data_IF_876046508420
#
_entry.id   IF_876046508420
#
_cell.length_a   1.000
_cell.length_b   1.000
_cell.length_c   1.000
_cell.angle_alpha   90.00
_cell.angle_beta   90.00
_cell.angle_gamma   90.00
#
_symmetry.space_group_name_H-M   'P 1'
#
loop_
_entity.id
_entity.type
_entity.pdbx_description
1 polymer ?
#
# COMPACT_ATOMS: atom_id res chain seq x y z
N UNK A 1 -22.00 13.83 5.74
CA UNK A 1 -22.43 11.97 5.68
C UNK A 1 -21.29 11.42 6.79
N UNK A 2 -21.47 11.27 8.43
CA UNK A 2 -20.54 10.70 8.93
C UNK A 2 -20.16 9.24 8.42
N UNK A 3 -19.32 9.47 7.80
CA UNK A 3 -18.32 7.96 8.04
C UNK A 3 -18.48 7.04 9.28
N UNK A 4 -19.34 6.15 9.55
CA UNK A 4 -18.89 5.49 10.67
C UNK A 4 -18.15 4.55 10.72
N UNK A 5 -16.95 4.93 11.14
CA UNK A 5 -15.73 3.83 11.14
C UNK A 5 -15.97 2.85 12.36
N UNK A 6 -16.66 2.88 12.83
CA UNK A 6 -16.95 1.87 14.48
C UNK A 6 -17.79 0.26 13.89
N UNK A 7 -17.91 -0.07 12.93
CA UNK A 7 -18.29 -1.05 12.33
C UNK A 7 -16.91 -2.05 12.29
N UNK A 8 -16.90 -2.54 13.69
CA UNK A 8 -15.88 -3.79 13.71
C UNK A 8 -16.55 -5.32 13.40
N UNK A 9 -16.00 -5.55 12.00
CA UNK A 9 -16.36 -6.78 11.60
C UNK A 9 -15.85 -7.87 11.95
N UNK A 10 -16.95 -8.66 13.27
CA UNK A 10 -16.58 -9.69 13.43
C UNK A 10 -14.85 -10.41 13.82
N UNK A 11 -14.53 -10.66 14.26
CA UNK A 11 -13.66 -11.94 13.81
C UNK A 11 -13.67 -12.98 12.95
N UNK A 12 -13.84 -13.07 11.58
CA UNK A 12 -13.98 -13.52 10.56
C UNK A 12 -12.85 -14.30 10.60
N UNK A 13 -12.94 -15.32 10.66
CA UNK A 13 -12.30 -16.42 10.77
C UNK A 13 -10.81 -16.13 9.66
N UNK A 14 -9.66 -15.77 10.51
CA UNK A 14 -8.20 -15.45 9.58
C UNK A 14 -7.74 -17.06 8.95
N UNK A 15 -8.40 -18.15 9.76
CA UNK A 15 -8.61 -19.25 8.89
C UNK A 15 -8.30 -19.38 7.24
N UNK A 16 -8.43 -18.49 6.69
CA UNK A 16 -8.45 -18.25 4.69
C UNK A 16 -7.42 -17.72 4.69
N UNK A 17 -6.88 -16.80 5.41
CA UNK A 17 -5.53 -16.42 4.88
C UNK A 17 -4.15 -16.66 5.05
N UNK A 18 -4.14 -17.39 6.45
CA UNK A 18 -2.82 -18.17 6.59
C UNK A 18 -2.79 -19.81 5.68
N UNK A 19 -2.16 -20.05 5.40
CA UNK A 19 -1.71 -21.64 4.96
C UNK A 19 -2.18 -22.04 6.29
N UNK A 20 -2.47 -23.17 6.11
CA UNK A 20 -2.09 -24.14 7.62
C UNK A 20 -1.25 -24.43 7.67
N UNK A 21 -0.46 -23.98 8.48
CA UNK A 21 0.59 -24.48 9.70
C UNK A 21 0.71 -25.68 9.93
N UNK A 22 1.13 -26.31 9.34
CA UNK A 22 1.50 -27.79 9.77
C UNK A 22 1.80 -27.57 11.53
N UNK A 23 0.57 -28.76 12.25
CA UNK A 23 0.01 -28.50 13.12
C UNK A 23 1.37 -29.10 14.49
N UNK A 24 2.52 -29.24 14.15
CA UNK A 24 3.58 -30.29 14.75
C UNK A 24 4.88 -29.15 15.16
N UNK A 25 4.66 -27.55 14.83
CA UNK A 25 6.12 -26.91 15.34
C UNK A 25 5.96 -25.93 15.83
N UNK A 26 6.57 -26.81 17.52
CA UNK A 26 6.65 -26.26 18.88
C UNK A 26 6.92 -24.70 18.11
N UNK A 27 7.56 -24.51 17.21
CA UNK A 27 8.91 -22.89 17.09
C UNK A 27 7.53 -21.98 16.42
N UNK A 28 6.75 -23.06 15.42
CA UNK A 28 5.04 -21.86 14.70
C UNK A 28 4.56 -21.63 15.75
N UNK A 29 4.36 -21.91 16.64
CA UNK A 29 2.99 -21.51 18.41
C UNK A 29 4.08 -20.51 19.23
N UNK A 30 5.39 -20.90 19.16
CA UNK A 30 6.37 -20.09 20.26
C UNK A 30 6.23 -18.76 19.59
N UNK A 31 6.22 -18.49 18.01
CA UNK A 31 6.73 -17.34 16.96
C UNK A 31 5.04 -17.22 16.79
N UNK A 32 3.80 -17.15 17.01
CA UNK A 32 2.92 -17.07 16.83
C UNK A 32 2.29 -16.70 18.06
N UNK A 33 2.94 -17.34 19.27
CA UNK A 33 2.71 -16.26 20.71
C UNK A 33 3.49 -15.06 20.93
N UNK A 34 4.29 -15.22 20.31
CA UNK A 34 5.45 -13.88 20.37
C UNK A 34 5.01 -12.69 20.05
N UNK A 35 4.57 -13.19 18.70
CA UNK A 35 4.13 -12.27 17.92
C UNK A 35 2.58 -11.71 17.87
N UNK A 36 1.81 -12.63 18.82
CA UNK A 36 0.62 -12.05 19.40
C UNK A 36 0.19 -11.29 20.54
N UNK A 37 1.28 -11.94 21.59
CA UNK A 37 1.55 -10.78 22.88
C UNK A 37 1.85 -9.86 22.64
N UNK A 38 2.50 -9.20 21.74
CA UNK A 38 3.54 -7.93 21.90
C UNK A 38 1.92 -7.11 21.32
N UNK A 39 1.21 -7.29 19.92
CA UNK A 39 1.12 -6.68 19.10
C UNK A 39 0.01 -7.03 18.65
N UNK A 40 -1.44 -6.48 18.38
CA UNK A 40 -2.92 -7.01 17.97
C UNK A 40 -2.67 -7.72 16.28
N UNK A 41 -3.38 -8.77 16.23
CA UNK A 41 -3.10 -8.90 14.72
C UNK A 41 -4.22 -8.72 13.99
N UNK A 42 -3.77 -7.72 12.61
CA UNK A 42 -4.79 -7.51 12.67
C UNK A 42 -4.83 -8.03 10.64
N UNK A 43 -5.64 -8.02 10.28
CA UNK A 43 -6.48 -8.54 9.05
C UNK A 43 -7.53 -7.89 8.26
N UNK A 44 -7.83 -7.06 7.56
CA UNK A 44 -8.67 -6.27 7.49
C UNK A 44 -9.17 -5.89 5.67
N UNK A 45 -10.01 -5.74 5.29
CA UNK A 45 -9.98 -4.97 3.92
C UNK A 45 -11.49 -4.74 4.02
N UNK A 46 -11.73 -3.60 2.99
CA UNK A 46 -13.18 -2.94 2.59
C UNK A 46 -13.03 -2.49 1.52
N UNK A 47 -14.23 -1.96 1.15
CA UNK A 47 -14.15 -1.08 -0.45
C UNK A 47 -14.46 0.14 0.01
N UNK A 48 -14.05 1.02 -0.47
CA UNK A 48 -14.11 2.69 -0.04
C UNK A 48 -14.22 3.13 -1.81
N UNK A 49 -15.46 3.89 -2.38
CA UNK A 49 -15.56 4.47 -3.55
C UNK A 49 -14.98 5.54 -3.27
N UNK A 50 -15.30 6.23 -2.51
CA UNK A 50 -14.80 7.86 -2.52
C UNK A 50 -14.45 8.40 -0.74
N UNK A 51 -13.41 8.87 -0.77
CA UNK A 51 -12.61 9.27 0.33
C UNK A 51 -12.20 10.61 0.67
N UNK A 52 -12.22 11.44 0.92
CA UNK A 52 -12.13 12.64 1.00
C UNK A 52 -10.18 12.84 1.54
N UNK A 53 -9.38 13.58 0.90
CA UNK A 53 -8.08 13.86 1.22
C UNK A 53 -8.24 13.35 3.01
N UNK A 54 -8.26 14.34 4.03
CA UNK A 54 -8.34 14.43 5.33
C UNK A 54 -8.65 12.73 5.96
N UNK A 55 -9.53 12.25 5.30
CA UNK A 55 -10.18 10.86 5.31
C UNK A 55 -8.75 9.88 4.96
N UNK A 56 -8.14 10.20 3.75
CA UNK A 56 -7.45 9.02 3.30
C UNK A 56 -5.80 9.32 4.32
N UNK A 57 -5.92 10.53 4.71
CA UNK A 57 -4.46 10.57 5.71
C UNK A 57 -4.96 10.25 6.89
N UNK A 58 -6.25 9.86 7.79
CA UNK A 58 -6.78 9.33 8.74
C UNK A 58 -6.34 7.70 8.50
N UNK A 59 -6.90 7.10 6.96
CA UNK A 59 -6.63 5.90 7.10
C UNK A 59 -4.69 5.34 7.06
N UNK A 60 -3.75 6.07 6.04
CA UNK A 60 -2.84 6.04 6.43
C UNK A 60 -2.13 5.75 8.24
N UNK A 61 -2.73 6.95 8.71
CA UNK A 61 -2.22 7.25 9.89
C UNK A 61 -2.02 5.61 10.88
N UNK A 62 -3.46 4.96 10.42
CA UNK A 62 -3.59 4.12 11.10
C UNK A 62 -3.07 2.15 10.00
N UNK A 63 -2.55 2.27 9.31
CA UNK A 63 -1.92 1.47 8.46
C UNK A 63 -2.49 1.14 7.19
N UNK A 64 -3.66 1.59 6.60
CA UNK A 64 -4.20 1.29 5.75
C UNK A 64 -3.69 1.74 4.45
N UNK A 65 -3.69 0.53 3.73
CA UNK A 65 -3.06 0.63 2.18
C UNK A 65 -4.31 0.51 1.07
N UNK A 66 -4.02 0.46 -0.25
CA UNK A 66 -5.03 0.55 -1.11
C UNK A 66 -4.93 0.04 -2.49
N UNK A 67 -5.61 -0.61 -3.59
CA UNK A 67 -5.48 -0.30 -4.35
C UNK A 67 -6.68 0.15 -5.38
N UNK A 68 -7.03 0.73 -6.09
CA UNK A 68 -7.86 1.41 -6.47
C UNK A 68 -9.11 1.99 -5.47
N UNK A 69 -10.17 1.40 -5.34
CA UNK A 69 -10.87 1.11 -4.05
C UNK A 69 -11.15 0.12 -3.27
N UNK A 70 -10.17 -1.03 -3.21
CA UNK A 70 -9.58 -1.76 -2.02
C UNK A 70 -8.93 -1.69 -1.34
N UNK A 71 -9.41 -1.18 0.14
CA UNK A 71 -8.50 -0.86 0.91
C UNK A 71 -8.31 -1.98 1.94
N UNK A 72 -6.87 -2.17 2.16
CA UNK A 72 -6.64 -3.21 3.16
C UNK A 72 -5.43 -2.96 4.39
N UNK A 73 -5.23 -3.47 5.60
CA UNK A 73 -3.98 -3.24 6.57
C UNK A 73 -3.94 -4.91 6.82
N UNK A 74 -2.39 -4.85 6.80
CA UNK A 74 -2.34 -6.64 7.55
C UNK A 74 -0.76 -6.30 8.76
N UNK A 75 -1.14 -6.82 9.68
CA UNK A 75 0.14 -6.93 10.54
C UNK A 75 1.20 -8.04 10.17
N UNK A 76 0.99 -8.98 9.50
CA UNK A 76 1.67 -10.47 9.09
C UNK A 76 1.24 -10.46 7.44
N UNK A 77 2.24 -11.44 6.55
CA UNK A 77 2.16 -11.26 5.55
C UNK A 77 3.09 -12.62 5.40
N UNK A 78 2.65 -13.50 4.04
CA UNK A 78 3.17 -14.66 4.20
C UNK A 78 4.44 -14.34 2.85
N UNK A 79 6.00 -14.85 2.81
CA UNK A 79 6.49 -14.92 1.80
C UNK A 79 6.73 -16.36 1.74
N UNK A 80 6.74 -17.44 1.19
CA UNK A 80 6.44 -18.26 0.61
C UNK A 80 6.31 -19.25 2.35
N UNK A 81 7.34 -20.33 3.27
CA UNK A 81 7.36 -20.32 4.29
C UNK A 81 7.48 -19.36 5.49
N UNK A 82 8.06 -18.07 5.44
CA UNK A 82 8.46 -17.14 5.79
C UNK A 82 6.88 -16.20 6.48
N UNK A 83 6.92 -16.07 7.36
CA UNK A 83 6.04 -15.21 8.02
C UNK A 83 6.60 -14.02 8.27
N UNK A 84 6.09 -12.90 7.72
CA UNK A 84 6.85 -11.19 7.85
C UNK A 84 6.18 -10.75 8.68
N UNK A 85 6.12 -9.97 9.22
CA UNK A 85 5.50 -8.55 10.06
C UNK A 85 5.99 -7.59 9.12
N UNK A 86 4.45 -7.07 8.42
CA UNK A 86 4.29 -6.00 8.41
C UNK A 86 3.96 -4.68 8.65
N UNK A 87 4.53 -3.50 8.71
CA UNK A 87 4.91 -2.13 9.30
C UNK A 87 4.64 -1.11 8.18
N UNK A 88 3.50 -0.52 8.48
CA UNK A 88 3.25 0.54 7.62
C UNK A 88 4.16 1.81 7.76
N UNK A 89 4.92 2.86 7.26
CA UNK A 89 5.57 3.19 7.56
C UNK A 89 5.37 4.97 6.44
N UNK A 90 4.89 6.15 7.27
CA UNK A 90 4.98 7.07 6.78
C UNK A 90 5.88 8.33 6.75
N UNK A 91 6.17 9.13 6.37
CA UNK A 91 6.85 11.14 6.48
C UNK A 91 5.30 11.61 6.38
N UNK A 92 5.69 12.13 7.24
CA UNK A 92 4.87 14.05 7.61
C UNK A 92 6.13 14.88 6.13
N UNK A 93 4.97 15.05 5.32
CA UNK A 93 5.86 15.89 4.38
C UNK A 93 6.39 17.38 4.89
N UNK A 94 4.97 17.76 5.49
CA UNK A 94 6.02 19.20 5.57
C UNK A 94 6.53 19.37 6.98
N UNK A 95 7.11 18.08 7.45
CA UNK A 95 8.27 18.34 8.26
C UNK A 95 9.42 17.40 7.72
N UNK A 96 9.06 17.15 6.53
CA UNK A 96 10.56 16.38 5.21
C UNK A 96 11.45 17.46 5.40
N UNK A 97 12.63 17.18 5.79
CA UNK A 97 14.21 17.83 5.54
C UNK A 97 14.98 16.80 4.61
N UNK A 98 15.02 17.42 3.33
CA UNK A 98 16.11 16.19 2.55
C UNK A 98 17.32 15.91 3.15
N UNK A 99 17.81 14.89 3.47
CA UNK A 99 19.20 14.20 3.37
C UNK A 99 20.26 15.38 2.78
N UNK A 100 21.70 14.99 3.05
CA UNK A 100 22.59 15.33 1.63
C UNK A 100 22.91 14.65 0.61
N UNK A 101 22.45 13.05 0.86
CA UNK A 101 22.32 12.42 -0.36
C UNK A 101 21.04 13.08 -0.81
N UNK A 102 20.53 13.04 -0.74
CA UNK A 102 19.19 13.60 -1.43
C UNK A 102 18.83 14.60 -2.03
N UNK A 103 19.47 16.05 -1.52
CA UNK A 103 19.78 17.09 -2.22
C UNK A 103 21.27 17.16 -3.28
N UNK A 104 22.26 16.44 -3.41
CA UNK A 104 23.06 15.99 -3.96
C UNK A 104 22.14 15.16 -5.63
N UNK A 105 21.17 14.31 -5.69
CA UNK A 105 19.96 13.43 -6.23
C UNK A 105 19.41 14.76 -7.14
N UNK A 106 18.83 15.48 -6.35
CA UNK A 106 17.98 16.59 -6.77
C UNK A 106 18.76 17.48 -7.57
N UNK A 107 19.93 18.10 -7.04
CA UNK A 107 20.92 18.68 -8.19
C UNK A 107 21.46 18.15 -9.37
N UNK A 108 21.86 16.88 -9.82
CA UNK A 108 21.90 16.03 -10.55
C UNK A 108 20.92 15.81 -11.87
N UNK A 109 19.25 16.21 -10.86
CA UNK A 109 18.77 15.46 -12.24
C UNK A 109 17.72 17.64 -12.32
N UNK A 110 18.69 18.51 -12.60
CA UNK A 110 17.89 19.77 -12.79
C UNK A 110 17.57 19.77 -14.04
N UNK A 111 18.31 19.14 -15.05
CA UNK A 111 17.76 19.01 -16.40
C UNK A 111 16.43 18.01 -16.70
N UNK A 112 16.00 17.78 -15.57
CA UNK A 112 14.38 16.91 -15.78
C UNK A 112 13.53 17.93 -15.53
N UNK A 113 12.57 17.96 -16.40
CA UNK A 113 11.46 18.60 -16.69
C UNK A 113 10.40 17.56 -16.00
N UNK A 114 9.47 18.45 -14.97
CA UNK A 114 8.53 17.87 -14.43
C UNK A 114 6.71 18.49 -14.04
N UNK A 115 6.23 17.85 -14.83
CA UNK A 115 4.91 17.81 -14.53
C UNK A 115 3.74 17.46 -13.99
N UNK A 116 2.61 18.02 -13.24
CA UNK A 116 1.60 17.32 -12.73
C UNK A 116 0.56 17.44 -13.19
N UNK A 117 -0.22 16.30 -13.31
CA UNK A 117 -1.91 16.25 -13.61
C UNK A 117 -2.08 15.33 -13.01
N UNK A 118 -3.80 15.15 -13.23
CA UNK A 118 -4.93 14.52 -12.79
C UNK A 118 -4.31 13.46 -13.62
N UNK A 119 -4.24 12.30 -12.72
CA UNK A 119 -3.81 10.73 -13.06
C UNK A 119 -4.81 9.97 -13.86
N UNK A 120 -4.47 10.02 -15.40
CA UNK A 120 -5.19 9.73 -16.85
C UNK A 120 -4.26 8.72 -17.22
N UNK A 121 -3.39 7.69 -16.94
CA UNK A 121 -2.60 6.59 -17.16
C UNK A 121 -3.18 6.42 -18.56
N UNK A 122 -2.15 6.16 -19.74
CA UNK A 122 -2.58 5.57 -21.00
C UNK A 122 -1.57 4.89 -21.50
N UNK A 123 -1.21 4.38 -22.24
CA UNK A 123 -0.50 2.85 -23.16
C UNK A 123 0.87 2.38 -22.12
N UNK A 124 1.09 4.30 -22.36
CA UNK A 124 3.19 4.70 -22.30
C UNK A 124 3.34 3.98 -20.77
N UNK A 125 2.22 4.19 -20.13
CA UNK A 125 1.72 4.04 -18.40
C UNK A 125 2.16 2.87 -18.18
N UNK A 126 1.04 1.97 -18.77
CA UNK A 126 0.61 0.75 -18.88
C UNK A 126 2.40 -0.17 -19.32
N UNK A 127 2.99 0.56 -20.20
CA UNK A 127 3.95 -0.31 -20.57
C UNK A 127 5.02 0.00 -19.46
N UNK A 128 5.21 1.26 -18.96
CA UNK A 128 6.24 1.24 -17.91
C UNK A 128 6.09 0.38 -17.31
N UNK A 129 4.88 0.09 -16.48
CA UNK A 129 4.32 -0.69 -15.61
C UNK A 129 4.64 -2.19 -15.50
N UNK A 130 4.43 -2.38 -17.07
CA UNK A 130 4.84 -3.82 -17.17
C UNK A 130 6.23 -4.38 -17.28
N UNK A 131 6.63 -3.45 -17.54
CA UNK A 131 8.45 -3.14 -17.15
C UNK A 131 8.73 -3.25 -15.69
N UNK A 132 8.39 -2.18 -15.14
CA UNK A 132 8.50 -2.47 -13.72
C UNK A 132 7.90 -3.15 -13.07
N UNK A 133 6.80 -3.93 -12.99
CA UNK A 133 6.51 -4.89 -12.62
C UNK A 133 7.02 -6.31 -12.42
N UNK A 134 7.93 -6.39 -13.53
CA UNK A 134 8.97 -7.60 -13.89
C UNK A 134 9.92 -7.44 -12.79
N UNK A 135 10.69 -6.48 -11.78
CA UNK A 135 11.51 -6.07 -10.63
C UNK A 135 10.70 -6.74 -9.18
N UNK A 136 9.79 -7.66 -9.15
CA UNK A 136 8.78 -8.29 -8.35
C UNK A 136 8.20 -9.34 -8.03
N UNK A 137 8.83 -10.25 -6.94
CA UNK A 137 8.11 -11.49 -6.88
C UNK A 137 6.92 -11.95 -5.90
N UNK A 138 5.67 -11.53 -6.43
CA UNK A 138 4.37 -12.50 -5.83
C UNK A 138 3.56 -11.17 -5.18
N UNK A 139 2.20 -10.93 -5.21
CA UNK A 139 1.29 -9.85 -4.90
C UNK A 139 1.22 -8.23 -5.72
N UNK A 140 2.19 -8.91 -7.10
CA UNK A 140 2.15 -8.03 -8.34
C UNK A 140 0.29 -7.77 -8.80
N UNK A 141 0.07 -6.65 -8.94
CA UNK A 141 -1.12 -6.68 -9.91
C UNK A 141 -1.22 -6.91 -11.22
N UNK A 142 -1.61 -7.69 -12.19
CA UNK A 142 -1.83 -7.88 -13.60
C UNK A 142 -1.75 -6.70 -14.46
N UNK A 143 -2.51 -5.74 -13.96
CA UNK A 143 -2.27 -4.37 -15.13
C UNK A 143 -2.11 -3.59 -14.20
N UNK A 144 -2.06 -1.71 -14.82
CA UNK A 144 -2.02 -0.81 -14.53
C UNK A 144 -3.66 -0.42 -13.51
N UNK A 145 -4.72 -0.86 -13.81
CA UNK A 145 -5.53 -0.19 -13.49
C UNK A 145 -6.26 -1.37 -12.45
N UNK A 146 -5.92 -2.80 -12.45
CA UNK A 146 -5.89 -3.20 -11.00
C UNK A 146 -4.91 -2.42 -9.83
N UNK A 147 -3.95 -1.84 -9.96
CA UNK A 147 -3.73 -1.22 -9.06
C UNK A 147 -3.79 0.41 -8.85
N UNK A 148 -4.75 0.72 -9.87
CA UNK A 148 -4.65 2.48 -9.09
C UNK A 148 -6.43 2.28 -9.59
N UNK A 149 -7.22 1.84 -9.93
CA UNK A 149 -8.44 1.62 -10.54
C UNK A 149 -8.99 2.43 -12.21
N UNK A 150 -9.77 2.34 -12.36
CA UNK A 150 -10.69 2.92 -13.43
C UNK A 150 -10.58 4.19 -14.05
N UNK A 151 -10.55 5.04 -12.35
CA UNK A 151 -10.60 6.66 -12.52
C UNK A 151 -9.76 7.16 -11.05
N UNK A 152 -8.61 6.78 -11.61
CA UNK A 152 -7.40 7.21 -10.52
C UNK A 152 -7.69 8.63 -10.13
N UNK A 153 -8.14 9.51 -11.13
CA UNK A 153 -8.15 11.40 -10.90
C UNK A 153 -9.12 11.56 -9.94
N UNK A 154 -10.07 10.21 -9.34
CA UNK A 154 -11.22 10.93 -9.05
C UNK A 154 -11.61 9.85 -7.41
N UNK A 155 -11.19 8.05 -7.59
CA UNK A 155 -11.50 7.20 -6.77
C UNK A 155 -10.34 6.68 -6.57
N UNK A 156 -9.89 6.27 -5.12
CA UNK A 156 -10.88 6.67 -3.95
C UNK A 156 -10.81 8.20 -4.22
N UNK A 157 -9.83 8.64 -3.77
CA UNK A 157 -9.66 9.90 -3.66
C UNK A 157 -8.71 10.23 -4.96
N UNK A 158 -8.72 11.92 -4.79
CA UNK A 158 -7.92 12.35 -6.39
C UNK A 158 -6.50 12.15 -6.71
N UNK A 159 -5.87 11.58 -7.26
CA UNK A 159 -4.54 11.08 -7.37
C UNK A 159 -3.68 11.88 -8.96
N UNK A 160 -2.57 12.15 -8.39
CA UNK A 160 -1.92 13.44 -9.02
C UNK A 160 -0.85 12.14 -10.12
N UNK A 161 -1.21 13.17 -11.47
CA UNK A 161 0.40 11.83 -11.93
C UNK A 161 1.64 13.04 -11.77
N UNK A 162 2.92 12.33 -11.56
CA UNK A 162 3.97 12.88 -11.43
C UNK A 162 4.56 12.29 -12.92
N UNK A 163 4.78 13.47 -14.55
CA UNK A 163 6.09 13.05 -15.27
C UNK A 163 6.76 13.73 -15.54
N UNK A 164 8.21 12.83 -15.18
CA UNK A 164 9.33 13.21 -15.64
C UNK A 164 10.29 12.73 -16.66
N UNK A 165 10.24 14.07 -17.22
CA UNK A 165 10.91 14.01 -18.74
C UNK A 165 12.44 14.54 -18.77
N UNK A 166 13.22 13.93 -19.80
CA UNK A 166 14.20 14.48 -20.30
C UNK A 166 14.50 15.46 -21.34
N UNK A 167 14.74 16.33 -21.50
CA UNK A 167 14.36 17.48 -22.57
C UNK A 167 15.40 17.02 -23.60
#
# INVERSE_FOLDING_TARGET
>A
MKVDLTRKLSAGSIAGILPELPRESRMSQQLYNLLSGAWPLVAESRELDVVKPEGMDELWSVGWRHFGTDFFRASLMSDGMCLKRQIALRIEVAQFMRSRSQRRTFRKNRDLELSFDGAAPGEAESCLFDIHKMRFAGNVPDCLTDFLGTQPDRRPCECLQLSVRLE
#
